data_IF_499234170762
#
_entry.id   IF_499234170762
#
_cell.length_a   1.000
_cell.length_b   1.000
_cell.length_c   1.000
_cell.angle_alpha   90.00
_cell.angle_beta   90.00
_cell.angle_gamma   90.00
#
_symmetry.space_group_name_H-M   'P 1'
#
loop_
_entity.id
_entity.type
_entity.pdbx_description
1 polymer ?
#
# COMPACT_ATOMS: atom_id res chain seq x y z
N UNK A 1 5.74 -9.67 25.50
CA UNK A 1 4.61 -10.24 24.32
C UNK A 1 5.20 -10.56 23.15
N UNK A 2 4.88 -11.33 22.33
CA UNK A 2 5.21 -11.81 21.08
C UNK A 2 5.45 -10.93 19.93
N UNK A 3 6.87 -10.82 19.17
CA UNK A 3 6.63 -9.37 18.68
C UNK A 3 6.43 -9.96 17.41
N UNK A 4 5.95 -10.89 16.86
CA UNK A 4 6.01 -11.63 15.24
C UNK A 4 4.31 -12.60 15.67
N UNK A 5 3.86 -12.43 14.70
CA UNK A 5 2.89 -12.74 14.24
C UNK A 5 2.68 -14.06 13.89
N UNK A 6 2.02 -15.10 14.36
CA UNK A 6 2.13 -17.09 14.07
C UNK A 6 1.49 -17.35 12.76
N UNK A 7 1.79 -18.51 12.41
CA UNK A 7 0.49 -19.07 11.40
C UNK A 7 -0.92 -19.21 12.13
N UNK A 8 -0.86 -19.41 13.04
CA UNK A 8 -2.25 -19.73 13.84
C UNK A 8 -2.87 -18.42 13.57
N UNK A 9 -2.72 -17.38 14.02
CA UNK A 9 -2.73 -15.83 14.02
C UNK A 9 -3.29 -15.59 12.88
N UNK A 10 -2.60 -15.84 12.13
CA UNK A 10 -2.84 -15.29 10.66
C UNK A 10 -3.80 -16.19 10.19
N UNK A 11 -4.27 -17.68 10.36
CA UNK A 11 -5.29 -18.82 10.04
C UNK A 11 -6.56 -18.42 10.76
N UNK A 12 -6.73 -18.15 12.35
CA UNK A 12 -7.64 -17.47 12.70
C UNK A 12 -8.28 -16.45 12.07
N UNK A 13 -7.30 -15.23 11.49
CA UNK A 13 -8.18 -13.96 10.78
C UNK A 13 -8.46 -14.32 9.26
N UNK A 14 -7.84 -15.12 9.10
CA UNK A 14 -8.53 -15.96 7.56
C UNK A 14 -9.64 -16.48 7.76
N UNK A 15 -9.73 -17.57 8.46
CA UNK A 15 -11.07 -18.48 8.66
C UNK A 15 -11.96 -17.69 9.15
N UNK A 16 -12.28 -16.23 10.26
CA UNK A 16 -12.93 -15.79 10.24
C UNK A 16 -13.60 -14.51 9.07
N UNK A 17 -12.29 -14.23 8.26
CA UNK A 17 -12.87 -13.53 7.16
C UNK A 17 -13.68 -14.42 6.34
N UNK A 18 -13.31 -15.66 6.06
CA UNK A 18 -14.36 -17.06 5.06
C UNK A 18 -15.67 -17.20 5.40
N UNK A 19 -15.45 -17.05 6.78
CA UNK A 19 -16.85 -17.11 7.47
C UNK A 19 -18.09 -15.74 7.57
N UNK A 20 -17.80 -14.88 6.70
CA UNK A 20 -18.01 -13.71 6.60
C UNK A 20 -18.47 -13.36 5.02
N UNK A 21 -17.76 -13.91 4.04
CA UNK A 21 -17.95 -14.36 3.07
C UNK A 21 -17.76 -15.20 1.76
N UNK A 22 -18.83 -15.11 0.85
CA UNK A 22 -18.59 -16.45 -0.19
C UNK A 22 -17.14 -15.86 -1.19
N UNK A 23 -17.23 -14.81 -1.14
CA UNK A 23 -16.05 -14.49 -2.41
C UNK A 23 -14.86 -15.25 -2.06
N UNK A 24 -14.42 -15.72 -3.61
CA UNK A 24 -12.97 -15.81 -3.43
C UNK A 24 -12.30 -14.59 -4.10
N UNK A 25 -11.92 -13.91 -3.76
CA UNK A 25 -10.99 -12.71 -4.57
C UNK A 25 -9.42 -13.44 -4.77
N UNK A 26 -9.23 -12.71 -5.89
CA UNK A 26 -7.51 -13.15 -6.57
C UNK A 26 -7.16 -11.56 -6.39
N UNK A 27 -7.63 -10.67 -6.17
CA UNK A 27 -6.94 -9.05 -6.23
C UNK A 27 -7.43 -8.41 -5.10
N UNK A 28 -6.21 -8.05 -4.23
CA UNK A 28 -6.27 -7.39 -2.69
C UNK A 28 -5.55 -5.81 -3.04
N UNK A 29 -6.51 -5.10 -2.62
CA UNK A 29 -6.82 -3.49 -2.77
C UNK A 29 -6.24 -2.80 -1.48
N UNK A 30 -5.15 -2.65 -1.11
CA UNK A 30 -5.02 -1.64 0.26
C UNK A 30 -4.78 -0.14 -0.38
N UNK A 31 -5.99 0.31 0.52
CA UNK A 31 -6.30 1.93 0.08
C UNK A 31 -5.63 3.28 0.87
N UNK A 32 -4.83 3.91 0.17
CA UNK A 32 -4.08 4.88 1.42
C UNK A 32 -5.14 5.97 1.38
N UNK A 33 -4.49 7.26 2.37
CA UNK A 33 -5.38 8.55 2.67
C UNK A 33 -5.81 9.02 1.72
N UNK A 34 -6.86 9.18 1.72
CA UNK A 34 -7.87 10.12 0.81
C UNK A 34 -8.41 9.45 -0.14
N UNK A 35 -8.39 7.51 -0.74
CA UNK A 35 -8.79 6.95 -1.77
C UNK A 35 -9.50 6.16 -1.30
N UNK A 36 -10.36 6.24 -0.63
CA UNK A 36 -11.88 5.81 0.57
C UNK A 36 -12.85 5.50 -0.64
N UNK A 37 -13.30 5.98 -1.45
CA UNK A 37 -14.12 6.26 -2.28
C UNK A 37 -14.02 5.08 -3.32
N UNK A 38 -13.02 4.19 -3.81
CA UNK A 38 -12.86 3.32 -4.57
C UNK A 38 -14.15 1.70 -3.42
N UNK A 39 -13.19 2.19 -2.74
CA UNK A 39 -13.79 0.86 -1.82
C UNK A 39 -15.85 1.01 -1.48
N UNK A 40 -15.97 2.28 -1.63
CA UNK A 40 -17.93 2.30 -1.33
C UNK A 40 -18.31 2.57 -2.83
N UNK A 41 -17.22 2.03 -4.35
CA UNK A 41 -17.86 1.78 -5.08
C UNK A 41 -17.97 0.24 -5.51
N UNK A 42 -17.56 -1.11 -4.20
CA UNK A 42 -17.61 -2.32 -4.90
C UNK A 42 -19.23 -2.78 -4.48
N UNK A 43 -19.54 -3.13 -5.37
CA UNK A 43 -20.63 -3.86 -5.68
C UNK A 43 -21.29 -5.02 -4.56
N UNK A 44 -22.52 -5.38 -4.22
CA UNK A 44 -23.03 -6.59 -3.41
C UNK A 44 -21.72 -7.20 -2.31
N UNK A 45 -21.11 -5.83 -1.96
CA UNK A 45 -20.33 -6.40 -0.95
C UNK A 45 -20.10 -6.85 1.13
N UNK A 46 -19.82 -7.71 0.95
CA UNK A 46 -19.45 -7.82 2.40
C UNK A 46 -18.87 -7.19 3.39
N UNK A 47 -19.08 -6.68 4.05
CA UNK A 47 -18.02 -5.52 5.03
C UNK A 47 -17.93 -5.97 6.47
N UNK A 48 -16.51 -6.19 6.48
CA UNK A 48 -15.94 -7.07 7.79
C UNK A 48 -15.04 -5.78 8.42
N UNK A 49 -15.32 -4.63 10.05
CA UNK A 49 -14.81 -3.91 10.59
C UNK A 49 -12.94 -4.76 10.97
N UNK A 50 -12.18 -3.97 10.86
CA UNK A 50 -10.67 -4.65 11.28
C UNK A 50 -10.99 -5.24 12.86
N UNK A 51 -11.71 -4.53 13.75
CA UNK A 51 -12.00 -4.89 14.88
C UNK A 51 -12.90 -6.04 14.96
N UNK A 52 -13.64 -6.39 14.33
CA UNK A 52 -14.38 -7.71 14.28
C UNK A 52 -13.14 -8.65 14.08
N UNK A 53 -11.78 -8.83 13.81
CA UNK A 53 -10.86 -10.17 12.79
C UNK A 53 -10.27 -10.03 14.12
N UNK A 54 -9.94 -11.53 14.58
CA UNK A 54 -8.70 -11.34 15.07
C UNK A 54 -7.45 -11.44 15.06
N UNK A 55 -6.71 -10.89 15.91
CA UNK A 55 -5.38 -9.97 16.01
C UNK A 55 -5.02 -9.25 14.55
N UNK A 56 -6.01 -8.27 13.80
CA UNK A 56 -5.91 -7.35 13.15
C UNK A 56 -5.84 -6.23 13.83
N UNK A 57 -5.03 -5.77 13.19
CA UNK A 57 -4.41 -4.18 13.76
C UNK A 57 -5.49 -3.28 13.59
N UNK A 58 -5.88 -1.80 14.24
CA UNK A 58 -6.97 -1.03 14.07
C UNK A 58 -6.32 -0.07 14.30
N UNK A 59 -6.09 0.86 13.07
CA UNK A 59 -5.87 2.07 13.22
C UNK A 59 -6.26 3.18 14.06
N UNK A 60 -5.27 3.88 14.35
CA UNK A 60 -5.52 5.10 15.22
C UNK A 60 -5.58 6.30 14.67
N UNK A 61 -4.98 6.23 13.24
CA UNK A 61 -5.05 7.75 12.53
C UNK A 61 -6.83 7.80 11.80
N UNK A 62 -6.68 9.32 11.61
CA UNK A 62 -8.46 10.03 11.55
C UNK A 62 -8.30 10.22 9.53
N UNK A 63 -8.98 9.54 9.35
CA UNK A 63 -9.30 9.39 7.73
C UNK A 63 -9.25 8.15 7.24
N UNK A 64 -9.34 6.42 8.12
CA UNK A 64 -9.11 5.84 7.82
C UNK A 64 -10.60 5.02 8.43
N UNK A 65 -11.46 4.17 7.31
CA UNK A 65 -12.49 3.86 7.70
C UNK A 65 -12.27 2.23 8.78
N UNK A 66 -10.91 1.39 8.36
CA UNK A 66 -10.46 0.18 9.64
C UNK A 66 -12.00 -0.53 9.06
N UNK A 67 -12.12 -0.89 7.90
CA UNK A 67 -12.66 -1.97 7.39
C UNK A 67 -12.21 -2.70 6.12
N UNK A 68 -12.29 -4.13 5.89
CA UNK A 68 -12.67 -4.56 4.66
C UNK A 68 -14.33 -4.78 4.14
N UNK A 69 -13.61 -4.50 2.48
CA UNK A 69 -15.08 -4.51 1.74
C UNK A 69 -14.31 -5.50 0.55
N UNK A 70 -15.53 -6.46 0.68
CA UNK A 70 -15.22 -7.81 0.19
C UNK A 70 -16.34 -8.16 -1.39
N UNK A 71 -16.38 -7.51 -2.37
CA UNK A 71 -17.21 -7.99 -3.22
C UNK A 71 -17.19 -7.95 -4.42
N UNK A 72 -17.91 -6.92 -5.40
CA UNK A 72 -17.51 -7.10 -7.49
C UNK A 72 -16.92 -5.78 -7.39
N UNK A 73 -15.41 -5.66 -8.14
CA UNK A 73 -15.13 -4.53 -9.11
C UNK A 73 -14.71 -4.75 -10.38
N UNK A 74 -15.74 -3.61 -11.39
CA UNK A 74 -15.43 -4.00 -12.66
C UNK A 74 -15.51 -5.69 -12.99
N UNK A 75 -16.52 -6.33 -12.58
CA UNK A 75 -16.55 -7.85 -12.86
C UNK A 75 -15.42 -8.70 -12.26
N UNK A 76 -14.65 -8.16 -11.31
CA UNK A 76 -13.48 -8.66 -10.56
C UNK A 76 -14.17 -8.97 -9.46
N UNK A 77 -14.22 -9.80 -9.05
CA UNK A 77 -14.47 -10.18 -7.03
C UNK A 77 -12.56 -9.50 -6.36
N UNK A 78 -12.84 -8.83 -5.77
CA UNK A 78 -12.09 -8.14 -4.99
C UNK A 78 -11.96 -7.83 -3.66
N UNK A 79 -11.00 -7.98 -2.53
CA UNK A 79 -10.57 -8.24 -1.59
C UNK A 79 -10.20 -6.27 -0.68
N UNK A 80 -10.88 -5.53 -0.44
CA UNK A 80 -10.17 -4.13 -0.30
C UNK A 80 -10.33 -3.62 1.02
N UNK A 81 -8.61 -3.28 1.55
CA UNK A 81 -8.80 -2.78 2.73
C UNK A 81 -8.39 -1.45 2.79
N UNK A 82 -9.88 -0.92 3.32
CA UNK A 82 -10.23 0.74 3.13
C UNK A 82 -9.52 1.26 4.72
N UNK A 83 -8.13 1.50 4.45
CA UNK A 83 -7.36 2.14 5.14
C UNK A 83 -6.06 0.79 5.56
N UNK A 84 -5.36 1.56 6.49
CA UNK A 84 -4.54 0.25 7.23
C UNK A 84 -3.65 1.11 8.31
N UNK A 85 -2.66 0.32 9.12
CA UNK A 85 -1.88 1.14 10.23
C UNK A 85 -0.64 1.69 9.78
N UNK A 86 0.03 1.93 10.49
CA UNK A 86 1.30 2.38 10.15
C UNK A 86 2.63 2.34 11.48
N UNK A 87 3.78 2.11 11.06
CA UNK A 87 4.54 2.13 11.75
C UNK A 87 4.40 2.73 13.12
N UNK A 88 4.64 4.33 12.93
CA UNK A 88 4.48 5.16 13.87
C UNK A 88 3.38 4.95 15.02
N UNK A 89 2.23 4.44 14.37
CA UNK A 89 1.43 3.69 15.11
C UNK A 89 1.76 2.81 16.68
N UNK A 90 2.69 2.61 16.47
CA UNK A 90 3.52 1.69 17.67
C UNK A 90 3.27 -0.16 17.10
N UNK A 91 2.84 -0.37 16.36
CA UNK A 91 2.55 -2.16 16.02
C UNK A 91 3.81 -2.35 15.44
N UNK A 92 4.22 -3.74 15.81
CA UNK A 92 5.51 -4.65 15.11
C UNK A 92 5.22 -4.24 13.45
N UNK A 93 6.57 -4.17 12.56
CA UNK A 93 6.01 -4.94 10.81
C UNK A 93 5.44 -6.03 10.99
N UNK A 94 5.75 -7.23 11.86
CA UNK A 94 4.69 -8.26 11.39
C UNK A 94 3.37 -7.91 11.88
N UNK A 95 3.14 -7.04 12.57
CA UNK A 95 1.50 -6.95 13.20
C UNK A 95 1.14 -5.80 11.70
N UNK A 96 1.80 -4.91 11.64
CA UNK A 96 1.32 -4.21 10.00
C UNK A 96 1.20 -4.95 8.97
N UNK A 97 1.75 -6.01 8.55
CA UNK A 97 1.94 -7.24 7.27
C UNK A 97 1.29 -8.31 7.75
N UNK A 98 0.65 -8.60 8.72
CA UNK A 98 -0.55 -9.50 8.67
C UNK A 98 -1.44 -8.97 8.11
N UNK A 99 -2.29 -8.23 7.46
CA UNK A 99 -2.80 -8.20 6.20
C UNK A 99 -2.89 -8.67 5.63
N UNK A 100 -1.62 -8.80 4.77
CA UNK A 100 -1.10 -9.04 3.24
C UNK A 100 -0.58 -10.50 3.58
N UNK A 101 -0.06 -11.24 4.84
CA UNK A 101 0.33 -12.50 5.31
C UNK A 101 -1.60 -13.39 5.08
N UNK A 102 -2.60 -12.70 5.53
CA UNK A 102 -3.96 -12.81 5.53
C UNK A 102 -4.65 -13.12 4.49
N UNK A 103 -4.31 -12.64 3.37
CA UNK A 103 -4.48 -12.18 2.06
C UNK A 103 -3.98 -13.57 1.06
N UNK A 104 -2.24 -13.80 1.02
CA UNK A 104 -2.06 -15.26 0.83
C UNK A 104 -2.44 -16.26 1.23
N UNK A 105 -2.97 -16.40 2.81
CA UNK A 105 -3.55 -17.66 3.28
C UNK A 105 -5.07 -17.71 2.56
N UNK A 106 -6.06 -16.49 1.98
CA UNK A 106 -7.12 -16.96 1.44
C UNK A 106 -6.78 -16.99 0.07
N UNK A 107 -5.69 -17.20 -0.77
CA UNK A 107 -5.39 -17.39 -1.96
C UNK A 107 -5.33 -16.18 -2.60
N UNK A 108 -5.09 -14.85 -2.48
CA UNK A 108 -5.16 -13.52 -3.55
C UNK A 108 -3.68 -13.62 -4.41
N UNK A 109 -3.33 -13.41 -5.57
CA UNK A 109 -2.80 -13.67 -6.47
C UNK A 109 -2.15 -12.16 -6.84
N UNK A 110 -2.68 -10.86 -6.67
CA UNK A 110 -2.43 -9.97 -7.05
C UNK A 110 -2.78 -8.78 -5.35
N UNK A 111 -1.78 -8.32 -5.74
CA UNK A 111 -1.90 -7.04 -4.35
C UNK A 111 -1.63 -5.58 -5.17
N UNK A 112 -2.69 -4.76 -5.22
CA UNK A 112 -2.78 -3.30 -5.44
C UNK A 112 -2.60 -2.26 -4.29
N UNK A 113 -1.31 -1.58 -4.22
CA UNK A 113 -1.16 -0.95 -2.72
C UNK A 113 -1.23 0.89 -3.56
N UNK A 114 -1.88 1.34 -2.78
CA UNK A 114 -1.97 2.96 -2.72
C UNK A 114 -1.29 3.53 -1.46
N UNK A 115 -0.71 4.70 -1.98
CA UNK A 115 -0.86 5.90 -0.93
C UNK A 115 -0.19 7.30 -1.06
N UNK A 116 -0.74 8.27 -0.18
CA UNK A 116 0.11 9.33 -0.50
C UNK A 116 1.41 9.54 -0.28
N UNK A 117 2.01 10.51 -0.67
CA UNK A 117 3.81 10.61 -0.93
C UNK A 117 3.78 11.89 -1.41
N UNK A 118 5.32 12.81 -0.53
CA UNK A 118 5.81 13.33 -0.80
C UNK A 118 6.78 13.60 -1.88
N UNK A 119 6.68 14.21 -2.72
CA UNK A 119 7.45 14.26 -3.95
C UNK A 119 8.95 14.97 -4.14
N UNK A 120 10.19 13.96 -4.05
CA UNK A 120 11.27 14.51 -4.28
C UNK A 120 11.76 15.11 -5.39
N UNK A 121 11.47 14.12 -6.39
CA UNK A 121 12.01 14.10 -7.44
C UNK A 121 11.18 15.60 -8.45
N UNK A 122 12.62 16.70 -8.59
CA UNK A 122 11.90 18.08 -9.14
C UNK A 122 10.64 18.38 -9.90
N UNK A 123 10.59 17.29 -10.54
CA UNK A 123 9.62 17.32 -11.67
C UNK A 123 8.32 16.85 -11.74
N UNK A 124 8.21 16.01 -10.24
CA UNK A 124 6.90 15.91 -9.23
C UNK A 124 5.87 17.13 -8.86
N UNK A 125 4.71 17.23 -8.98
CA UNK A 125 4.03 18.22 -8.80
C UNK A 125 3.21 17.13 -7.77
N UNK A 126 2.30 18.35 -6.99
CA UNK A 126 1.43 17.65 -6.29
C UNK A 126 0.04 17.91 -7.05
N UNK A 127 -0.90 16.44 -7.07
CA UNK A 127 -1.84 16.21 -7.88
C UNK A 127 -1.59 15.00 -8.96
N UNK A 128 -0.20 14.77 -9.21
CA UNK A 128 0.38 13.62 -10.07
C UNK A 128 0.39 12.74 -9.38
N UNK A 129 0.45 11.05 -10.07
CA UNK A 129 0.07 9.79 -9.68
C UNK A 129 1.44 9.28 -10.23
N UNK A 130 2.31 8.54 -9.30
CA UNK A 130 3.14 7.99 -9.75
C UNK A 130 3.21 6.23 -9.74
N UNK A 131 4.05 5.39 -10.78
CA UNK A 131 3.51 4.54 -10.72
C UNK A 131 4.95 4.13 -10.03
N UNK A 132 5.18 3.29 -9.20
CA UNK A 132 5.83 3.10 -8.06
C UNK A 132 6.70 1.94 -8.72
N UNK A 133 7.87 2.00 -9.35
CA UNK A 133 8.95 1.20 -9.99
C UNK A 133 9.80 0.50 -9.29
N UNK A 134 10.67 0.99 -7.68
CA UNK A 134 10.89 -0.13 -7.10
C UNK A 134 10.20 0.93 -5.86
N UNK A 135 11.77 0.19 -4.45
CA UNK A 135 11.31 0.39 -3.29
C UNK A 135 12.89 1.22 -2.84
N UNK A 136 12.74 1.85 -1.76
CA UNK A 136 13.97 2.09 -0.82
C UNK A 136 13.41 1.88 0.26
N UNK A 137 13.10 0.56 1.12
CA UNK A 137 12.72 0.00 2.35
C UNK A 137 13.97 0.51 3.20
N UNK A 138 13.87 2.11 3.43
CA UNK A 138 14.37 2.61 4.68
C UNK A 138 14.59 2.30 6.02
N UNK A 139 13.30 2.10 6.48
CA UNK A 139 12.65 1.63 7.64
C UNK A 139 13.27 0.26 7.86
N UNK A 140 13.37 -0.73 6.73
CA UNK A 140 13.45 -1.78 6.86
C UNK A 140 15.35 -2.08 6.97
N UNK A 141 15.91 -1.41 6.37
CA UNK A 141 17.34 -1.54 6.22
C UNK A 141 18.10 -0.59 7.64
N UNK A 142 17.03 0.26 8.58
CA UNK A 142 16.84 0.57 9.64
C UNK A 142 17.13 -0.47 10.74
N UNK A 143 16.96 -1.73 10.53
CA UNK A 143 16.76 -2.78 11.50
C UNK A 143 15.08 -3.09 11.75
N UNK A 144 14.01 -2.29 10.88
CA UNK A 144 12.64 -2.61 11.04
C UNK A 144 12.09 -3.34 9.71
N UNK A 145 12.90 -4.53 9.55
CA UNK A 145 12.30 -5.52 7.92
C UNK A 145 10.97 -6.11 8.64
N UNK A 146 9.77 -6.30 7.75
CA UNK A 146 8.97 -7.08 7.71
C UNK A 146 9.08 -8.71 7.98
N UNK A 147 9.87 -9.00 7.47
CA UNK A 147 10.23 -10.92 7.78
C UNK A 147 11.83 -11.31 8.35
N UNK A 148 11.52 -9.89 10.05
CA UNK A 148 12.84 -10.52 10.68
C UNK A 148 11.82 -11.12 11.67
N UNK A 149 12.28 -12.30 12.40
CA UNK A 149 12.24 -13.07 13.33
C UNK A 149 12.06 -14.48 12.62
N UNK A 150 11.24 -15.86 13.29
CA UNK A 150 11.11 -17.07 12.75
C UNK A 150 10.29 -16.58 11.10
N UNK A 151 11.14 -17.67 10.17
CA UNK A 151 10.06 -18.02 8.76
C UNK A 151 9.07 -18.57 8.88
N UNK A 152 7.97 -18.57 8.22
CA UNK A 152 6.81 -18.99 7.61
C UNK A 152 7.29 -19.45 6.42
N UNK A 153 7.31 -20.74 6.55
CA UNK A 153 7.82 -21.50 5.23
C UNK A 153 6.23 -21.82 4.12
N UNK A 154 5.28 -22.14 4.57
CA UNK A 154 4.42 -21.93 4.08
C UNK A 154 4.06 -20.78 3.43
N UNK A 155 4.91 -19.53 3.79
CA UNK A 155 4.22 -18.39 2.73
C UNK A 155 5.45 -18.00 2.18
N UNK A 156 6.66 -18.20 2.56
CA UNK A 156 7.75 -18.03 1.57
C UNK A 156 9.13 -18.53 1.85
N UNK A 157 10.02 -18.30 1.20
CA UNK A 157 11.40 -18.30 1.44
C UNK A 157 12.23 -17.92 2.63
N UNK A 158 12.99 -18.32 2.97
CA UNK A 158 13.75 -17.27 4.16
C UNK A 158 14.30 -15.99 3.90
N UNK A 159 14.63 -16.10 2.15
CA UNK A 159 15.52 -14.98 1.65
C UNK A 159 15.14 -14.72 0.81
N UNK A 160 13.56 -14.25 0.20
CA UNK A 160 13.10 -13.94 -0.86
C UNK A 160 14.13 -12.58 -1.72
N UNK A 161 13.91 -12.94 -3.23
CA UNK A 161 14.11 -11.85 -4.20
C UNK A 161 13.66 -10.77 -4.48
N UNK A 162 14.11 -9.59 -4.20
CA UNK A 162 12.88 -8.27 -4.41
C UNK A 162 14.08 -7.79 -5.74
N UNK A 163 14.34 -8.09 -6.69
CA UNK A 163 15.15 -7.71 -7.88
C UNK A 163 13.90 -7.21 -8.81
N UNK A 164 12.92 -7.54 -8.65
CA UNK A 164 11.07 -7.41 -9.14
C UNK A 164 10.29 -7.23 -8.23
N UNK A 165 10.28 -6.02 -7.02
CA UNK A 165 8.89 -6.08 -6.11
C UNK A 165 7.92 -5.64 -6.76
N UNK A 166 7.14 -4.88 -8.44
CA UNK A 166 6.70 -4.65 -8.86
C UNK A 166 6.57 -5.41 -9.91
N UNK A 167 5.34 -5.97 -10.26
CA UNK A 167 4.82 -6.88 -11.22
C UNK A 167 5.11 -6.19 -13.24
N UNK A 168 5.68 -6.15 -14.30
CA UNK A 168 6.23 -5.77 -14.90
C UNK A 168 4.74 -5.75 -16.02
N UNK A 169 3.72 -6.66 -16.00
CA UNK A 169 3.19 -6.54 -16.48
C UNK A 169 1.76 -5.78 -15.86
N UNK A 170 1.44 -6.37 -15.02
CA UNK A 170 0.71 -5.01 -14.27
C UNK A 170 0.94 -3.35 -14.70
N UNK A 171 2.32 -3.47 -14.69
CA UNK A 171 2.55 -1.69 -14.73
C UNK A 171 2.44 -1.68 -16.51
N UNK A 172 2.66 -2.45 -17.07
CA UNK A 172 2.47 -2.14 -18.26
C UNK A 172 1.31 -1.59 -18.62
N UNK A 173 0.16 -2.65 -18.04
CA UNK A 173 -1.10 -2.45 -18.63
C UNK A 173 -1.43 -1.22 -17.77
N UNK A 174 -0.86 -0.21 -16.31
CA UNK A 174 -1.20 0.53 -15.75
C UNK A 174 -0.89 1.97 -16.82
N UNK A 175 0.13 1.54 -17.37
CA UNK A 175 0.97 2.77 -18.13
C UNK A 175 -0.09 2.63 -19.49
N UNK A 176 -0.48 1.68 -20.52
CA UNK A 176 -1.71 2.02 -21.61
C UNK A 176 -3.16 2.59 -20.86
N UNK A 177 -3.51 2.18 -19.58
CA UNK A 177 -4.85 2.88 -19.37
C UNK A 177 -4.49 4.12 -19.14
N UNK A 178 -3.16 4.39 -18.41
CA UNK A 178 -3.37 5.99 -18.10
C UNK A 178 -2.73 6.87 -19.59
N UNK A 179 -2.23 6.06 -20.54
CA UNK A 179 -2.14 6.73 -22.10
C UNK A 179 -3.99 6.84 -21.98
N UNK A 180 -4.49 6.18 -22.65
CA UNK A 180 -6.24 5.72 -23.17
C UNK A 180 -6.98 7.12 -22.02
N UNK A 181 -6.47 7.25 -21.04
CA UNK A 181 -7.44 7.64 -20.20
C UNK A 181 -7.01 9.09 -19.73
N UNK A 182 -6.17 9.33 -20.84
CA UNK A 182 -5.43 10.94 -20.84
C UNK A 182 -4.23 11.26 -19.17
N UNK A 183 -4.10 10.33 -18.66
CA UNK A 183 -3.64 11.06 -17.11
C UNK A 183 -2.08 10.92 -17.56
N UNK A 184 -1.53 12.01 -17.04
CA UNK A 184 0.09 12.11 -17.01
C UNK A 184 0.22 10.68 -16.11
N UNK A 185 0.81 9.96 -16.28
CA UNK A 185 1.52 9.17 -15.13
C UNK A 185 3.26 9.25 -15.03
N UNK A 186 3.79 9.38 -13.84
CA UNK A 186 4.90 9.74 -13.35
C UNK A 186 5.66 8.27 -13.48
N UNK A 187 6.93 7.93 -12.88
CA UNK A 187 7.31 6.59 -12.64
C UNK A 187 8.38 7.35 -11.55
N UNK A 188 8.87 6.59 -10.53
CA UNK A 188 9.66 6.54 -9.82
C UNK A 188 9.84 5.71 -8.57
N UNK A 189 10.98 5.39 -8.02
CA UNK A 189 11.57 5.07 -6.88
C UNK A 189 11.02 5.55 -5.34
N UNK A 190 9.82 4.83 -5.01
CA UNK A 190 9.48 5.16 -3.45
C UNK A 190 9.94 4.87 -2.22
N UNK A 191 10.31 5.65 -1.70
CA UNK A 191 11.08 5.76 -0.31
C UNK A 191 10.00 5.68 1.10
N UNK A 192 10.17 4.24 1.72
CA UNK A 192 9.46 4.19 2.96
C UNK A 192 10.16 4.33 4.32
N UNK A 193 9.54 5.26 4.81
CA UNK A 193 10.37 5.65 6.68
C UNK A 193 9.31 5.17 7.44
N UNK A 194 10.01 5.11 8.74
CA UNK A 194 8.98 5.57 9.68
C UNK A 194 7.93 6.38 10.34
N UNK A 195 8.01 7.70 10.26
CA UNK A 195 7.25 8.79 10.55
C UNK A 195 7.59 8.74 12.23
N UNK A 196 6.51 9.55 12.73
CA UNK A 196 5.30 10.59 12.63
C UNK A 196 6.02 11.55 12.05
N UNK A 197 7.22 12.32 12.33
CA UNK A 197 7.83 13.40 11.92
C UNK A 197 7.52 13.38 10.04
N UNK A 198 7.48 14.86 9.96
CA UNK A 198 7.83 14.73 8.11
C UNK A 198 9.14 15.28 8.33
N UNK A 199 10.10 14.78 7.25
CA UNK A 199 11.41 14.74 6.85
C UNK A 199 11.83 16.27 7.41
N UNK A 200 13.21 16.30 7.60
CA UNK A 200 14.16 18.00 7.50
C UNK A 200 14.66 17.74 6.13
N UNK A 201 14.83 19.07 5.75
CA UNK A 201 15.46 19.67 4.46
C UNK A 201 16.37 18.55 4.33
N UNK A 202 17.67 18.68 5.20
CA UNK A 202 18.66 17.58 5.30
C UNK A 202 17.94 16.32 4.98
N UNK A 203 17.16 15.67 5.74
CA UNK A 203 16.75 14.29 5.54
C UNK A 203 15.98 14.05 3.95
N UNK A 204 15.81 15.23 2.91
CA UNK A 204 14.93 15.16 1.84
C UNK A 204 16.12 14.88 0.68
N UNK A 205 17.07 15.94 1.08
CA UNK A 205 18.37 16.15 0.17
C UNK A 205 19.46 14.71 -0.06
N UNK A 206 19.22 13.77 1.09
CA UNK A 206 19.85 12.71 1.41
C UNK A 206 19.38 12.00 0.53
N UNK A 207 17.87 11.65 0.74
CA UNK A 207 16.95 10.63 0.14
C UNK A 207 17.04 10.65 -0.99
N UNK A 208 16.79 12.13 -1.87
CA UNK A 208 17.11 12.65 -3.31
C UNK A 208 18.89 11.88 -3.97
N UNK A 209 19.63 12.10 -2.83
CA UNK A 209 21.03 11.58 -3.27
C UNK A 209 21.10 10.14 -3.62
N UNK A 210 19.88 9.49 -2.82
CA UNK A 210 20.25 8.12 -3.03
C UNK A 210 19.35 7.27 -3.82
N UNK A 211 18.41 8.34 -4.80
CA UNK A 211 17.58 8.14 -5.88
C UNK A 211 16.13 8.17 -5.41
N UNK A 212 15.45 8.51 -3.93
CA UNK A 212 14.49 8.13 -4.17
C UNK A 212 13.66 9.45 -5.10
N UNK A 213 12.74 9.12 -5.23
CA UNK A 213 11.45 10.10 -6.29
C UNK A 213 10.36 10.67 -5.24
N UNK A 214 10.08 9.85 -4.89
CA UNK A 214 8.54 10.00 -3.59
C UNK A 214 9.05 9.61 -2.36
N UNK A 215 8.25 10.22 -1.04
CA UNK A 215 8.69 9.46 0.57
C UNK A 215 7.25 9.48 0.88
N UNK A 216 6.99 8.38 1.77
CA UNK A 216 6.11 8.24 2.87
C UNK A 216 6.43 7.10 3.72
N UNK A 217 5.47 6.83 4.46
CA UNK A 217 5.28 5.91 6.05
C UNK A 217 4.71 4.72 6.09
N UNK A 218 4.79 4.13 4.42
CA UNK A 218 3.99 3.21 4.20
C UNK A 218 4.10 2.32 3.00
N UNK A 219 3.99 1.07 2.35
CA UNK A 219 3.94 0.59 1.19
C UNK A 219 4.80 -0.71 1.20
N UNK A 220 6.08 -0.40 1.44
CA UNK A 220 7.45 -1.32 1.24
C UNK A 220 7.12 -2.54 2.21
N UNK A 221 6.89 -2.31 3.21
CA UNK A 221 6.54 -3.63 4.11
C UNK A 221 5.59 -4.53 3.99
N UNK A 222 4.66 -3.68 3.36
CA UNK A 222 3.21 -5.11 2.47
C UNK A 222 3.65 -5.42 1.45
N UNK A 223 4.79 -4.51 0.36
CA UNK A 223 4.83 -5.15 -0.85
C UNK A 223 6.02 -6.37 -0.48
N UNK A 224 7.15 -5.98 0.30
CA UNK A 224 8.19 -6.96 0.84
C UNK A 224 7.18 -8.66 1.11
N UNK A 225 6.46 -8.41 1.88
CA UNK A 225 5.79 -9.58 2.14
C UNK A 225 4.65 -10.18 1.14
N UNK A 226 3.94 -9.20 0.64
CA UNK A 226 3.30 -9.93 -0.84
C UNK A 226 4.19 -10.51 -1.81
N UNK A 227 5.46 -10.06 -2.11
CA UNK A 227 6.20 -10.62 -2.76
C UNK A 227 7.13 -11.66 -2.18
N UNK A 228 7.40 -11.61 -0.73
CA UNK A 228 7.72 -12.78 -0.35
C UNK A 228 6.61 -14.46 -0.07
N UNK A 229 5.65 -13.82 -0.61
CA UNK A 229 4.26 -15.04 -0.83
C UNK A 229 4.19 -15.34 -2.22
N UNK A 230 5.21 -14.54 -3.12
CA UNK A 230 4.87 -15.10 -4.65
C UNK A 230 3.44 -13.80 -5.34
N UNK A 231 2.83 -13.02 -4.52
CA UNK A 231 2.16 -12.16 -5.04
C UNK A 231 2.33 -11.26 -6.33
N UNK A 232 1.56 -11.01 -7.40
CA UNK A 232 2.30 -9.81 -8.18
C UNK A 232 1.65 -8.63 -7.48
N UNK A 233 2.60 -7.48 -7.54
CA UNK A 233 2.33 -6.33 -6.95
C UNK A 233 1.87 -5.11 -8.20
N UNK A 234 1.06 -4.41 -7.78
CA UNK A 234 1.46 -2.70 -8.64
C UNK A 234 1.32 -1.95 -7.68
N UNK A 235 2.04 -0.76 -7.75
CA UNK A 235 1.96 0.18 -6.42
C UNK A 235 1.42 2.07 -7.40
N UNK A 236 1.00 2.38 -7.08
CA UNK A 236 0.33 4.04 -7.07
C UNK A 236 0.82 4.88 -6.07
N UNK A 237 1.50 6.18 -5.92
CA UNK A 237 1.34 6.63 -4.91
C UNK A 237 0.38 7.77 -5.95
N UNK A 238 -0.03 8.48 -4.60
CA UNK A 238 -0.34 10.12 -5.54
C UNK A 238 0.26 11.41 -4.40
N UNK A 239 0.88 11.91 -5.52
CA UNK A 239 1.97 13.30 -4.73
C UNK A 239 1.17 14.26 -4.02
N UNK A 240 1.24 14.39 -2.75
CA UNK A 240 0.18 15.25 -1.89
C UNK A 240 1.13 16.37 -1.79
N UNK A 241 2.35 16.62 -2.40
CA UNK A 241 3.13 17.92 -1.92
C UNK A 241 4.48 17.64 -2.58
N UNK A 242 4.97 19.02 -2.76
CA UNK A 242 6.51 19.25 -2.82
C UNK A 242 7.40 19.00 -1.74
N UNK A 243 8.42 18.35 -1.55
CA UNK A 243 9.47 18.12 -0.63
C UNK A 243 9.84 19.28 -0.91
N UNK A 244 9.94 19.71 0.71
CA UNK A 244 10.54 20.85 1.19
C UNK A 244 12.42 21.20 1.53
N UNK A 245 12.98 21.02 0.17
CA UNK A 245 14.20 20.53 0.12
C UNK A 245 15.20 22.06 0.57
N UNK A 246 14.91 22.81 1.23
CA UNK A 246 15.10 23.78 1.43
C UNK A 246 14.64 24.46 2.84
N UNK A 247 13.44 24.14 3.57
CA UNK A 247 12.62 24.72 4.38
C UNK A 247 11.94 26.15 4.41
N UNK A 248 11.56 26.24 3.01
CA UNK A 248 10.40 27.33 2.88
C UNK A 248 9.28 27.04 3.35
N UNK A 249 8.46 25.71 3.17
CA UNK A 249 7.20 25.73 3.48
C UNK A 249 7.05 24.84 4.96
N UNK A 250 6.00 24.95 5.15
CA UNK A 250 5.65 23.60 6.02
C UNK A 250 4.72 22.30 5.71
N UNK A 251 4.80 21.44 5.44
CA UNK A 251 3.80 20.59 5.41
C UNK A 251 3.31 20.14 6.38
N UNK A 252 1.88 19.93 6.03
CA UNK A 252 1.07 19.75 6.82
C UNK A 252 -0.06 18.28 6.48
N UNK A 253 -0.97 17.94 7.02
CA UNK A 253 -1.81 16.67 6.78
C UNK A 253 -3.41 16.89 6.41
N UNK A 254 -3.30 18.24 6.06
CA UNK A 254 -4.62 18.88 5.76
C UNK A 254 -4.29 19.14 4.42
N UNK A 255 -2.75 19.48 4.03
CA UNK A 255 -2.57 19.65 2.46
C UNK A 255 -2.31 18.14 1.54
N UNK A 256 -1.97 17.45 2.54
CA UNK A 256 -2.10 15.57 1.97
C UNK A 256 -3.39 15.09 1.68
N UNK A 257 -4.37 15.41 2.14
CA UNK A 257 -6.34 15.42 1.97
C UNK A 257 -6.53 15.89 0.99
N UNK A 258 -6.38 17.62 0.96
CA UNK A 258 -6.37 18.35 -0.26
C UNK A 258 -6.46 18.24 -1.12
N UNK A 259 -5.03 17.55 -1.42
CA UNK A 259 -4.26 17.07 -2.78
C UNK A 259 -4.80 15.40 -3.25
N UNK A 260 -5.66 15.09 -2.41
CA UNK A 260 -6.22 13.66 -2.48
C UNK A 260 -7.58 14.06 -3.52
N UNK A 261 -8.41 14.95 -3.60
CA UNK A 261 -9.42 15.39 -4.29
C UNK A 261 -9.26 15.51 -5.52
N UNK A 262 -7.83 15.79 -6.65
CA UNK A 262 -7.39 15.50 -7.37
C UNK A 262 -6.60 14.13 -7.73
N UNK A 263 -5.94 13.63 -7.03
CA UNK A 263 -5.26 12.41 -6.73
C UNK A 263 -6.65 11.25 -7.14
N UNK A 264 -7.73 11.02 -6.23
CA UNK A 264 -8.10 9.85 -5.84
C UNK A 264 -8.75 9.50 -7.33
N UNK A 265 -9.38 10.29 -7.98
CA UNK A 265 -10.10 10.11 -9.63
C UNK A 265 -9.07 9.81 -10.65
N UNK A 266 -7.63 10.11 -10.88
CA UNK A 266 -6.60 9.42 -11.25
C UNK A 266 -6.41 7.92 -11.04
N UNK A 267 -5.85 8.03 -9.56
CA UNK A 267 -5.67 6.16 -8.93
C UNK A 267 -6.66 5.61 -9.58
N UNK A 268 -8.01 5.81 -8.61
CA UNK A 268 -9.41 4.96 -9.12
C UNK A 268 -9.31 4.54 -10.79
N UNK A 269 -9.34 5.49 -11.71
CA UNK A 269 -9.42 5.25 -13.10
C UNK A 269 -8.59 4.25 -13.92
N UNK A 270 -7.02 4.64 -13.00
CA UNK A 270 -5.81 3.62 -13.33
C UNK A 270 -6.36 2.53 -12.93
N UNK A 271 -6.63 1.90 -11.60
CA UNK A 271 -7.23 0.63 -10.98
C UNK A 271 -8.11 -0.01 -11.34
N UNK A 272 -9.34 0.73 -11.63
CA UNK A 272 -10.35 0.13 -12.39
C UNK A 272 -10.10 -0.41 -14.04
N UNK A 273 -9.02 0.31 -14.51
CA UNK A 273 -8.33 0.25 -15.93
C UNK A 273 -7.84 -1.27 -16.07
N UNK A 274 -7.06 -1.44 -14.99
CA UNK A 274 -6.24 -2.49 -14.49
C UNK A 274 -7.57 -4.03 -14.27
N UNK A 275 -7.76 -3.68 -13.81
CA UNK A 275 -8.74 -4.74 -13.12
C UNK A 275 -9.51 -5.09 -14.54
N UNK A 276 -10.24 -4.26 -15.44
CA UNK A 276 -10.78 -4.73 -16.87
C UNK A 276 -10.15 -5.40 -17.41
N UNK A 277 -8.85 -5.29 -17.35
CA UNK A 277 -7.96 -6.00 -18.05
C UNK A 277 -7.51 -7.47 -17.75
N UNK A 278 -8.10 -7.55 -16.25
CA UNK A 278 -7.61 -9.46 -15.95
C UNK A 278 -8.54 -10.28 -16.10
#
# INVERSE_FOLDING_TARGET
MNTYVTLEQIDEAADAIRAQTSYKPRVGLILGSGLNSLADSVQNADVVPFSDLPNWPVSTVHGHAGRLVIGELEGQPVFVMQGRVHYYEGYSMSQITLPVRVMLRLGLEMMFVTNAAGGINPEFEPGDVMLITDNLNFVGMAGANPLMGPNIDELGPRFPDMSQSYDPDLMATARSVSTEEKIPLREGVYCALSGPSFESPADLRFLRTVGADAVGMSTAPEVIVARHGGMRVLGLSGISNKANLDGSTITTHEEVIEAGKVITPKIETIIRGVLRSL
#
